data_IF_594218537510
#
_entry.id   IF_594218537510
#
_cell.length_a   1.000
_cell.length_b   1.000
_cell.length_c   1.000
_cell.angle_alpha   90.00
_cell.angle_beta   90.00
_cell.angle_gamma   90.00
#
_symmetry.space_group_name_H-M   'P 1'
#
loop_
_entity.id
_entity.type
_entity.pdbx_description
1 polymer ?
#
# COMPACT_ATOMS: atom_id res chain seq x y z
N UNK A 1 69.44 -39.39 42.75
CA UNK A 1 68.26 -38.58 43.27
C UNK A 1 68.23 -37.16 43.26
N UNK A 2 67.31 -37.15 42.39
CA UNK A 2 66.73 -35.68 42.65
C UNK A 2 67.54 -34.72 43.10
N UNK A 3 67.52 -33.26 42.19
CA UNK A 3 66.92 -32.57 41.08
C UNK A 3 67.51 -30.90 40.80
N UNK A 4 67.68 -30.16 39.90
CA UNK A 4 68.19 -28.95 40.05
C UNK A 4 67.44 -27.79 39.86
N UNK A 5 66.96 -26.90 40.63
CA UNK A 5 66.02 -25.48 40.61
C UNK A 5 65.73 -25.75 39.08
N UNK A 6 65.02 -25.89 38.25
CA UNK A 6 64.41 -25.09 36.75
C UNK A 6 63.50 -24.05 37.09
N UNK A 7 63.95 -23.13 36.82
CA UNK A 7 62.91 -21.89 36.83
C UNK A 7 61.71 -21.82 36.11
N UNK A 8 60.57 -22.14 36.13
CA UNK A 8 59.33 -22.30 35.50
C UNK A 8 58.80 -20.61 35.26
N UNK A 9 59.80 -20.18 34.21
CA UNK A 9 58.79 -18.85 33.72
C UNK A 9 57.34 -19.17 33.25
N UNK A 10 56.48 -19.24 34.11
CA UNK A 10 55.25 -19.59 33.88
C UNK A 10 54.81 -17.86 32.58
N UNK A 11 54.67 -18.19 31.70
CA UNK A 11 54.11 -17.26 30.51
C UNK A 11 52.70 -16.95 30.49
N UNK A 12 52.38 -16.49 31.54
CA UNK A 12 50.68 -15.76 31.59
C UNK A 12 50.37 -15.28 30.19
N UNK A 13 50.42 -16.17 29.55
CA UNK A 13 49.90 -15.63 27.87
C UNK A 13 47.99 -15.61 28.08
N UNK A 14 48.24 -14.23 28.69
CA UNK A 14 47.07 -13.26 29.01
C UNK A 14 46.72 -13.64 27.18
N UNK A 15 45.99 -14.71 26.83
CA UNK A 15 44.80 -14.40 25.49
C UNK A 15 44.30 -13.24 25.90
N UNK A 16 44.54 -12.23 25.40
CA UNK A 16 43.62 -10.75 25.09
C UNK A 16 42.71 -11.34 24.30
N UNK A 17 41.56 -12.38 24.40
CA UNK A 17 40.64 -12.37 23.92
C UNK A 17 39.61 -10.94 23.75
N UNK A 18 40.32 -10.09 22.92
CA UNK A 18 39.66 -9.30 21.81
C UNK A 18 37.97 -9.24 21.58
N UNK A 19 37.40 -8.02 22.38
CA UNK A 19 35.94 -8.35 23.26
C UNK A 19 35.42 -8.34 21.21
N UNK A 20 34.72 -9.64 21.72
CA UNK A 20 34.08 -9.67 20.13
C UNK A 20 33.07 -8.88 20.03
N UNK A 21 32.89 -8.04 19.02
CA UNK A 21 31.51 -7.14 19.12
C UNK A 21 30.20 -7.73 18.75
N UNK A 22 29.41 -8.08 19.92
CA UNK A 22 28.49 -8.68 20.49
C UNK A 22 27.71 -7.93 19.38
N UNK A 23 27.50 -8.29 17.97
CA UNK A 23 26.68 -7.97 17.30
C UNK A 23 24.88 -8.49 17.84
N UNK A 24 24.41 -7.31 17.98
CA UNK A 24 22.67 -7.76 17.84
C UNK A 24 22.28 -7.86 16.65
N UNK A 25 22.35 -8.35 15.78
CA UNK A 25 21.12 -9.16 14.99
C UNK A 25 20.18 -9.77 15.13
N UNK A 26 18.90 -9.27 14.51
CA UNK A 26 18.95 -8.93 13.38
C UNK A 26 17.77 -7.34 13.06
N UNK A 27 17.93 -6.87 12.23
CA UNK A 27 16.94 -6.45 11.19
C UNK A 27 16.61 -7.58 10.31
N UNK A 28 15.36 -7.75 10.73
CA UNK A 28 14.72 -9.11 9.87
C UNK A 28 14.26 -8.39 8.33
N UNK A 29 14.39 -9.13 7.19
CA UNK A 29 13.26 -8.46 6.05
C UNK A 29 11.84 -9.17 6.29
N UNK A 30 11.27 -8.63 5.86
CA UNK A 30 9.21 -8.93 5.77
C UNK A 30 8.94 -9.09 3.92
N UNK A 31 8.26 -10.01 4.00
CA UNK A 31 7.65 -9.97 2.70
C UNK A 31 6.08 -9.24 2.75
N UNK A 32 5.79 -8.70 2.02
CA UNK A 32 4.07 -8.14 1.48
C UNK A 32 3.56 -8.88 0.50
N UNK A 33 2.77 -9.67 0.75
CA UNK A 33 1.94 -10.02 -0.40
C UNK A 33 0.35 -8.95 -0.64
N UNK A 34 -0.02 -8.51 -1.90
CA UNK A 34 -1.27 -7.43 -1.75
C UNK A 34 -1.57 -8.24 -2.81
N UNK A 35 -2.86 -8.66 -3.01
CA UNK A 35 -3.87 -9.42 -3.74
C UNK A 35 -4.93 -8.43 -3.94
N UNK A 36 -5.51 -8.40 -5.23
CA UNK A 36 -6.93 -7.13 -5.34
C UNK A 36 -7.38 -8.29 -5.74
N UNK A 37 -8.65 -8.01 -5.83
CA UNK A 37 -10.03 -9.30 -6.47
C UNK A 37 -11.24 -8.12 -6.78
N UNK A 38 -11.29 -7.66 -7.66
CA UNK A 38 -12.46 -6.46 -7.90
C UNK A 38 -13.45 -6.71 -9.05
N UNK A 39 -14.58 -7.15 -9.10
CA UNK A 39 -15.63 -6.69 -9.69
C UNK A 39 -16.42 -5.52 -10.63
N UNK A 40 -15.41 -5.30 -11.92
CA UNK A 40 -16.03 -3.73 -12.03
C UNK A 40 -16.90 -4.46 -12.79
N UNK A 41 -18.20 -2.97 -13.02
CA UNK A 41 -19.51 -3.25 -13.77
C UNK A 41 -19.47 -1.79 -14.78
N UNK A 42 -18.82 -2.48 -15.72
CA UNK A 42 -19.12 -1.26 -17.38
C UNK A 42 -20.40 -1.26 -18.31
N UNK A 43 -20.87 -0.48 -18.56
CA UNK A 43 -22.31 -0.18 -19.52
C UNK A 43 -21.46 0.47 -21.01
N UNK A 44 -22.20 -0.24 -22.00
CA UNK A 44 -21.67 0.45 -23.57
C UNK A 44 -23.32 1.67 -23.83
N UNK A 45 -23.08 2.74 -23.73
CA UNK A 45 -24.52 3.37 -23.67
C UNK A 45 -24.97 4.13 -25.36
N UNK A 46 -24.07 3.40 -26.16
CA UNK A 46 -24.23 3.92 -27.41
C UNK A 46 -24.89 2.69 -28.67
N UNK A 47 -25.32 3.38 -29.14
CA UNK A 47 -26.44 2.24 -30.04
C UNK A 47 -25.54 1.44 -31.10
N UNK A 48 -23.97 1.24 -30.19
CA UNK A 48 -23.45 0.36 -31.76
C UNK A 48 -22.13 -0.11 -30.91
N UNK A 49 -22.02 -1.53 -31.09
CA UNK A 49 -20.32 -2.47 -30.78
C UNK A 49 -19.21 -1.18 -30.57
N UNK A 50 -18.38 -1.03 -28.96
CA UNK A 50 -17.59 -0.61 -29.11
C UNK A 50 -16.25 -1.92 -28.51
N UNK A 51 -15.17 -1.21 -29.08
CA UNK A 51 -13.87 -2.41 -28.60
C UNK A 51 -12.95 -1.74 -27.28
N UNK A 52 -13.43 -2.23 -26.10
CA UNK A 52 -12.46 -2.22 -24.92
C UNK A 52 -11.40 -2.80 -24.65
N UNK A 53 -9.99 -2.43 -25.19
CA UNK A 53 -8.51 -2.80 -25.01
C UNK A 53 -8.20 -2.83 -23.44
N UNK A 54 -7.91 -3.82 -22.95
CA UNK A 54 -8.03 -4.34 -21.86
C UNK A 54 -5.84 -4.45 -21.66
N UNK A 55 -5.67 -4.01 -20.41
CA UNK A 55 -3.96 -4.46 -19.70
C UNK A 55 -3.97 -5.59 -19.67
N UNK A 56 -3.13 -6.49 -20.60
CA UNK A 56 -2.82 -7.98 -20.59
C UNK A 56 -2.07 -8.30 -19.52
N UNK A 57 -0.94 -7.27 -18.80
CA UNK A 57 -0.55 -7.25 -17.60
C UNK A 57 -1.62 -8.33 -15.89
N UNK A 58 -2.43 -7.91 -16.67
CA UNK A 58 -3.07 -8.26 -15.02
C UNK A 58 -4.27 -9.64 -15.64
N UNK A 59 -4.80 -10.25 -14.53
CA UNK A 59 -5.59 -11.25 -15.01
C UNK A 59 -6.98 -11.15 -14.50
N UNK A 60 -7.20 -10.95 -16.20
CA UNK A 60 -8.84 -10.68 -16.10
C UNK A 60 -9.97 -11.86 -16.93
N UNK A 61 -11.02 -11.68 -16.01
CA UNK A 61 -12.09 -12.53 -16.27
C UNK A 61 -13.36 -11.61 -16.76
N UNK A 62 -14.08 -11.69 -17.78
CA UNK A 62 -15.08 -11.04 -18.31
C UNK A 62 -16.51 -11.82 -17.87
N UNK A 63 -17.31 -11.25 -17.15
CA UNK A 63 -18.79 -12.13 -17.10
C UNK A 63 -19.75 -11.35 -18.46
N UNK A 64 -20.71 -11.93 -19.07
CA UNK A 64 -21.71 -11.15 -19.81
C UNK A 64 -23.06 -11.76 -18.97
N UNK A 65 -24.00 -11.36 -19.12
CA UNK A 65 -25.35 -10.90 -18.42
C UNK A 65 -26.26 -11.32 -19.65
N UNK A 66 -26.21 -12.74 -19.88
CA UNK A 66 -27.29 -13.66 -21.20
C UNK A 66 -28.40 -14.78 -20.18
N UNK A 67 -29.15 -14.31 -21.47
CA UNK A 67 -30.16 -15.96 -20.87
C UNK A 67 -29.70 -17.35 -20.55
N UNK A 68 -28.98 -17.52 -20.84
CA UNK A 68 -28.25 -19.30 -20.24
C UNK A 68 -26.64 -19.09 -21.14
N UNK A 69 -26.15 -18.69 -19.87
CA UNK A 69 -24.81 -19.00 -20.33
C UNK A 69 -23.43 -18.75 -19.21
N UNK A 70 -23.36 -19.45 -18.23
CA UNK A 70 -22.24 -19.76 -17.44
C UNK A 70 -20.99 -19.84 -18.22
N UNK A 71 -20.65 -18.93 -19.33
CA UNK A 71 -19.62 -19.28 -20.32
C UNK A 71 -18.12 -18.40 -19.76
N UNK A 72 -17.71 -19.04 -19.42
CA UNK A 72 -16.13 -19.26 -19.01
C UNK A 72 -15.52 -17.93 -19.09
N UNK A 73 -14.80 -17.27 -17.98
CA UNK A 73 -13.41 -16.56 -17.93
C UNK A 73 -12.82 -16.75 -19.18
N UNK A 74 -13.02 -15.69 -20.47
CA UNK A 74 -12.04 -15.76 -20.88
C UNK A 74 -10.44 -14.78 -20.82
N UNK A 75 -9.60 -16.11 -20.47
CA UNK A 75 -8.32 -15.34 -20.65
C UNK A 75 -8.25 -14.94 -21.83
N UNK A 76 -7.18 -13.34 -21.68
CA UNK A 76 -6.97 -13.01 -23.17
C UNK A 76 -6.13 -13.60 -24.34
N UNK A 77 -6.64 -14.73 -24.77
CA UNK A 77 -5.96 -15.46 -25.97
C UNK A 77 -6.05 -14.44 -27.06
N UNK A 78 -4.84 -15.24 -28.14
CA UNK A 78 -4.87 -14.57 -29.36
C UNK A 78 -5.72 -13.96 -30.09
N UNK A 79 -6.95 -14.75 -30.16
CA UNK A 79 -8.32 -14.53 -30.81
C UNK A 79 -8.67 -13.23 -30.42
N UNK A 80 -8.66 -12.61 -29.47
CA UNK A 80 -9.35 -11.86 -28.80
C UNK A 80 -8.87 -9.93 -28.87
N UNK A 81 -8.22 -9.59 -29.98
CA UNK A 81 -7.54 -8.90 -30.14
C UNK A 81 -7.83 -8.08 -31.75
N UNK A 82 -8.35 -6.48 -31.34
CA UNK A 82 -8.28 -5.91 -32.07
C UNK A 82 -7.25 -5.30 -32.66
N UNK A 83 -6.88 -5.21 -34.16
CA UNK A 83 -5.07 -4.17 -34.90
C UNK A 83 -4.03 -5.08 -33.42
N UNK A 84 -4.17 -6.11 -32.84
CA UNK A 84 -2.45 -6.90 -32.50
C UNK A 84 -3.09 -6.17 -31.01
N UNK A 85 -4.21 -5.25 -30.10
CA UNK A 85 -4.72 -4.98 -29.18
C UNK A 85 -5.47 -5.91 -28.05
N UNK A 86 -4.75 -6.49 -27.29
CA UNK A 86 -6.11 -7.06 -26.39
C UNK A 86 -6.91 -6.63 -26.26
N UNK A 87 -8.63 -7.40 -25.82
CA UNK A 87 -9.68 -6.92 -25.58
C UNK A 87 -10.84 -7.27 -26.04
N UNK A 88 -11.75 -7.02 -25.43
CA UNK A 88 -12.87 -7.07 -25.98
C UNK A 88 -14.35 -6.11 -26.51
N UNK A 89 -15.27 -7.23 -27.69
CA UNK A 89 -16.35 -6.30 -27.67
C UNK A 89 -17.23 -6.20 -26.71
N UNK A 90 -17.72 -4.73 -26.53
CA UNK A 90 -19.02 -4.61 -26.01
C UNK A 90 -20.25 -4.22 -26.42
N UNK A 91 -21.06 -4.67 -26.87
CA UNK A 91 -22.56 -4.55 -27.66
C UNK A 91 -23.28 -3.50 -27.64
N UNK A 92 -24.28 -2.73 -28.84
CA UNK A 92 -24.91 -1.83 -28.45
C UNK A 92 -25.81 -2.08 -26.47
N UNK A 93 -25.59 -1.28 -25.89
CA UNK A 93 -26.60 -1.61 -24.25
C UNK A 93 -25.98 -2.18 -23.63
N UNK A 94 -25.00 -3.34 -23.82
CA UNK A 94 -24.99 -4.10 -23.10
C UNK A 94 -23.92 -3.59 -21.59
N UNK A 95 -24.37 -4.52 -20.79
CA UNK A 95 -23.66 -4.24 -19.05
C UNK A 95 -22.76 -5.62 -19.15
N UNK A 96 -21.47 -5.38 -19.17
CA UNK A 96 -20.68 -6.86 -18.71
C UNK A 96 -19.60 -6.84 -17.06
N UNK A 97 -19.95 -7.33 -16.58
CA UNK A 97 -18.55 -7.60 -15.14
C UNK A 97 -17.58 -7.84 -15.54
N UNK A 98 -16.36 -6.68 -15.21
CA UNK A 98 -14.97 -7.52 -15.62
C UNK A 98 -14.29 -7.86 -14.06
N UNK A 99 -14.01 -8.69 -14.07
CA UNK A 99 -12.88 -9.20 -12.98
C UNK A 99 -11.78 -8.78 -12.99
N UNK A 100 -10.96 -8.44 -12.15
CA UNK A 100 -9.82 -7.80 -12.19
C UNK A 100 -9.10 -8.63 -11.05
N UNK A 101 -8.07 -9.33 -11.82
CA UNK A 101 -6.92 -9.55 -10.36
C UNK A 101 -5.72 -9.38 -9.92
N UNK A 102 -4.76 -8.72 -9.06
CA UNK A 102 -4.11 -8.06 -9.20
C UNK A 102 -3.22 -8.64 -7.79
N UNK A 103 -2.06 -9.00 -8.28
CA UNK A 103 -0.91 -9.67 -7.50
C UNK A 103 0.21 -8.89 -7.26
N UNK A 104 0.70 -8.39 -6.22
CA UNK A 104 2.15 -7.65 -6.03
C UNK A 104 2.88 -7.75 -4.96
N UNK A 105 3.96 -8.51 -4.71
CA UNK A 105 5.09 -8.50 -4.08
C UNK A 105 6.28 -7.66 -3.80
N UNK A 106 6.32 -7.22 -2.13
CA UNK A 106 7.27 -6.40 -1.93
C UNK A 106 7.64 -6.78 -0.59
N UNK A 107 9.24 -6.56 -0.30
CA UNK A 107 10.03 -6.87 0.71
C UNK A 107 10.03 -4.99 1.26
N UNK A 108 10.14 -5.35 2.79
CA UNK A 108 10.08 -4.42 3.85
C UNK A 108 11.83 -4.69 4.57
N UNK A 109 12.45 -3.64 4.68
CA UNK A 109 13.45 -4.06 5.93
C UNK A 109 13.11 -3.55 7.06
N UNK A 110 13.32 -4.20 8.20
CA UNK A 110 13.14 -3.35 9.92
C UNK A 110 14.51 -2.48 9.48
N UNK A 111 14.24 -1.62 10.89
CA UNK A 111 15.76 -1.22 11.28
C UNK A 111 16.64 -2.03 12.22
N UNK A 112 17.83 -2.17 12.25
CA UNK A 112 18.79 -2.97 13.53
C UNK A 112 18.96 -1.82 14.56
N UNK A 113 19.10 -2.42 15.05
CA UNK A 113 19.68 -1.58 16.66
C UNK A 113 21.10 -2.12 16.99
N UNK A 114 22.07 -1.63 16.71
CA UNK A 114 23.64 -1.69 17.36
C UNK A 114 23.71 -1.56 18.81
N UNK A 115 24.33 -2.29 19.24
CA UNK A 115 24.99 -1.92 20.60
C UNK A 115 26.46 -1.05 20.63
N UNK A 116 26.76 0.15 20.70
CA UNK A 116 27.71 1.04 20.91
C UNK A 116 28.21 0.40 22.25
N UNK A 117 29.77 0.09 22.22
CA UNK A 117 30.98 0.11 23.37
C UNK A 117 31.14 -1.14 23.05
N UNK A 118 32.90 -1.54 22.92
CA UNK A 118 33.27 -2.62 22.86
C UNK A 118 33.58 -3.57 24.96
N UNK A 119 33.03 -2.52 25.72
CA UNK A 119 33.44 -2.54 26.94
C UNK A 119 32.41 -3.32 27.48
N UNK A 120 31.09 -3.91 27.13
CA UNK A 120 30.48 -4.73 27.61
C UNK A 120 29.15 -3.89 28.81
N UNK A 121 30.20 -2.50 28.97
CA UNK A 121 29.02 -1.59 29.77
C UNK A 121 27.97 -1.28 29.75
N UNK A 122 27.31 -1.06 28.63
CA UNK A 122 25.79 -0.90 28.14
C UNK A 122 25.02 -2.34 28.31
N UNK A 123 24.03 -1.94 29.46
CA UNK A 123 23.26 -2.50 29.83
C UNK A 123 21.54 -2.76 28.45
N UNK A 124 21.66 -1.55 27.77
CA UNK A 124 20.75 -1.23 27.16
C UNK A 124 21.49 -0.61 25.54
N UNK A 125 20.51 -1.32 24.99
CA UNK A 125 21.74 -1.10 23.06
C UNK A 125 20.58 0.54 22.61
N UNK A 126 19.27 0.30 23.15
CA UNK A 126 18.20 1.54 22.77
C UNK A 126 16.48 1.06 22.96
N UNK A 127 16.09 1.48 22.14
CA UNK A 127 14.31 1.53 22.06
C UNK A 127 13.94 1.48 21.15
N UNK A 128 13.45 0.58 20.21
CA UNK A 128 12.80 0.43 19.02
C UNK A 128 10.82 0.75 19.14
N UNK A 129 10.71 1.52 18.09
CA UNK A 129 9.32 2.07 17.87
C UNK A 129 8.95 1.20 16.74
N UNK A 130 7.84 0.59 16.33
CA UNK A 130 7.32 0.10 14.96
C UNK A 130 7.30 0.94 14.07
N UNK A 131 8.18 0.59 12.83
CA UNK A 131 8.17 1.51 12.02
C UNK A 131 6.92 1.00 11.35
N UNK A 132 6.37 2.18 10.69
CA UNK A 132 5.62 1.89 9.25
C UNK A 132 5.98 1.15 8.23
N UNK A 133 5.73 -0.11 7.81
CA UNK A 133 6.24 -0.72 6.50
C UNK A 133 5.71 0.13 4.86
N UNK A 134 4.19 0.27 4.76
CA UNK A 134 3.42 0.28 3.74
C UNK A 134 3.76 1.96 3.71
N UNK A 135 3.64 2.63 2.09
CA UNK A 135 2.37 3.98 2.10
C UNK A 135 1.39 2.75 1.15
N UNK A 136 -0.04 3.90 1.58
CA UNK A 136 -0.74 3.58 0.28
C UNK A 136 -0.62 4.24 -0.97
N UNK A 137 -1.32 3.47 -1.85
CA UNK A 137 -1.62 4.16 -3.08
C UNK A 137 -2.76 4.27 -3.28
N UNK A 138 -2.88 5.28 -4.40
CA UNK A 138 -4.22 5.62 -4.28
C UNK A 138 -4.85 5.22 -5.59
N UNK A 139 -6.44 4.28 -5.82
CA UNK A 139 -6.70 4.07 -6.95
C UNK A 139 -8.09 4.31 -7.23
N UNK A 140 -8.53 4.99 -8.23
CA UNK A 140 -9.42 5.96 -8.35
C UNK A 140 -10.82 4.80 -9.69
N UNK A 141 -11.88 4.51 -10.05
CA UNK A 141 -12.75 3.95 -11.29
C UNK A 141 -12.14 4.46 -12.41
N UNK A 142 -12.32 5.92 -12.64
CA UNK A 142 -11.60 6.39 -13.65
C UNK A 142 -9.80 6.08 -14.14
N UNK A 143 -9.02 6.03 -12.76
CA UNK A 143 -7.67 5.32 -13.00
C UNK A 143 -7.35 3.86 -13.52
N UNK A 144 -8.75 2.99 -13.12
CA UNK A 144 -8.32 1.78 -13.57
C UNK A 144 -8.75 1.57 -14.88
N UNK A 145 -9.82 2.49 -15.49
CA UNK A 145 -10.43 2.59 -16.76
C UNK A 145 -9.91 3.43 -17.13
N UNK A 146 -8.75 4.41 -17.80
CA UNK A 146 -9.30 5.30 -18.41
C UNK A 146 -9.61 5.91 -20.01
N UNK A 147 -10.95 5.65 -19.69
CA UNK A 147 -11.81 5.79 -20.88
C UNK A 147 -11.71 6.79 -21.26
N UNK A 148 -11.38 7.23 -22.49
CA UNK A 148 -11.64 8.21 -23.50
C UNK A 148 -13.08 8.18 -23.84
N UNK A 149 -13.74 7.26 -24.20
CA UNK A 149 -14.75 7.17 -24.87
C UNK A 149 -16.01 7.77 -23.55
N UNK A 150 -16.54 8.53 -23.89
CA UNK A 150 -17.92 8.91 -22.88
C UNK A 150 -19.19 7.89 -23.09
N UNK A 151 -19.07 6.69 -24.35
CA UNK A 151 -20.02 6.00 -23.76
C UNK A 151 -19.71 4.65 -23.00
N UNK A 152 -18.23 4.57 -23.17
CA UNK A 152 -18.15 3.54 -21.78
C UNK A 152 -18.54 3.66 -20.54
N UNK A 153 -19.63 3.73 -19.42
CA UNK A 153 -19.43 3.76 -18.39
C UNK A 153 -19.37 3.02 -17.25
N UNK A 154 -18.19 3.15 -16.12
CA UNK A 154 -17.89 2.45 -14.93
C UNK A 154 -19.34 2.59 -13.91
N UNK A 155 -20.48 1.45 -14.19
CA UNK A 155 -21.33 1.50 -13.07
C UNK A 155 -21.74 1.62 -11.61
N UNK A 156 -20.46 0.72 -11.56
CA UNK A 156 -19.79 0.36 -9.67
C UNK A 156 -18.66 -0.46 -10.11
N UNK A 157 -18.39 -0.49 -8.56
CA UNK A 157 -16.82 -1.85 -8.38
C UNK A 157 -17.32 -2.22 -7.05
N UNK A 158 -17.04 -3.26 -6.88
CA UNK A 158 -17.18 -4.29 -5.33
C UNK A 158 -15.70 -5.19 -5.77
N UNK A 159 -15.28 -5.78 -4.11
CA UNK A 159 -14.02 -6.39 -4.46
C UNK A 159 -14.05 -6.49 -2.89
N UNK A 160 -12.42 -7.03 -3.04
CA UNK A 160 -11.59 -7.89 -1.63
C UNK A 160 -10.35 -7.18 -2.17
N UNK A 161 -9.68 -6.65 -1.04
CA UNK A 161 -7.89 -6.23 -0.76
C UNK A 161 -7.64 -7.55 0.34
N UNK A 162 -6.81 -8.45 -0.01
CA UNK A 162 -6.11 -9.09 0.96
C UNK A 162 -4.27 -8.35 0.91
N UNK A 163 -4.03 -8.22 1.92
CA UNK A 163 -2.70 -7.59 2.58
C UNK A 163 -1.84 -9.03 3.19
N UNK A 164 -1.30 -9.46 2.56
CA UNK A 164 -0.19 -10.51 4.17
C UNK A 164 1.39 -10.02 4.07
N UNK A 165 1.75 -9.72 5.63
CA UNK A 165 2.82 -9.71 5.43
C UNK A 165 3.29 -10.53 6.74
N UNK A 166 4.53 -11.29 6.21
CA UNK A 166 4.98 -12.43 6.88
C UNK A 166 6.79 -12.61 6.56
N UNK A 167 6.96 -13.28 7.77
CA UNK A 167 8.73 -13.27 7.91
C UNK A 167 9.05 -14.44 7.09
N UNK A 168 10.40 -14.54 6.09
CA UNK A 168 11.03 -15.06 5.22
C UNK A 168 11.89 -16.16 6.44
N UNK A 169 12.13 -15.97 7.80
CA UNK A 169 13.07 -16.33 8.92
C UNK A 169 11.84 -17.34 9.51
N UNK A 170 12.01 -18.45 9.74
CA UNK A 170 10.85 -19.75 10.73
C UNK A 170 10.35 -19.05 11.71
N UNK A 171 10.12 -17.98 12.57
CA UNK A 171 9.56 -17.68 13.45
C UNK A 171 11.16 -17.35 14.43
N UNK A 172 12.03 -17.31 14.18
CA UNK A 172 12.65 -17.76 15.09
C UNK A 172 13.03 -16.07 16.02
N UNK A 173 12.76 -15.17 15.50
CA UNK A 173 12.46 -13.62 16.28
C UNK A 173 11.36 -13.01 15.75
N UNK A 174 10.82 -12.63 17.11
CA UNK A 174 9.68 -11.60 17.22
C UNK A 174 9.98 -10.03 16.53
N UNK A 175 8.76 -10.15 15.22
CA UNK A 175 9.26 -8.70 14.32
C UNK A 175 7.58 -8.11 14.80
N UNK A 176 8.42 -6.32 15.06
CA UNK A 176 7.50 -5.32 16.04
C UNK A 176 7.58 -4.51 14.66
N UNK A 177 6.59 -3.91 13.76
CA UNK A 177 6.02 -3.00 13.29
C UNK A 177 4.78 -2.36 13.02
N UNK A 178 4.14 -2.17 12.48
CA UNK A 178 3.23 -0.96 12.01
C UNK A 178 3.06 -1.30 10.22
N UNK A 179 1.59 -1.45 10.73
CA UNK A 179 1.24 -1.51 8.84
C UNK A 179 -0.04 -0.66 8.87
N UNK A 180 -0.37 -0.18 7.44
CA UNK A 180 -1.86 0.27 6.62
C UNK A 180 -2.27 -0.40 5.78
N UNK A 181 -2.95 0.25 5.45
CA UNK A 181 -3.93 -0.45 3.95
C UNK A 181 -2.97 -0.39 2.69
N UNK A 182 -2.73 -1.31 1.44
CA UNK A 182 -1.65 -0.87 0.84
C UNK A 182 -2.43 0.04 -0.22
N UNK A 183 -3.85 -0.22 -0.05
CA UNK A 183 -4.10 0.99 -1.67
C UNK A 183 -5.76 1.61 -0.78
N UNK A 184 -5.87 2.64 -1.08
CA UNK A 184 -6.76 3.88 -0.70
C UNK A 184 -7.65 3.73 -2.00
N UNK A 185 -9.23 3.62 -1.78
CA UNK A 185 -10.16 3.40 -2.99
C UNK A 185 -10.74 5.03 -2.91
N UNK A 186 -10.22 6.02 -3.62
CA UNK A 186 -10.80 7.04 -3.62
C UNK A 186 -12.23 7.99 -3.42
N UNK A 187 -12.64 6.97 -4.62
CA UNK A 187 -13.97 7.17 -4.66
C UNK A 187 -14.74 6.46 -4.28
N UNK A 188 -14.29 5.41 -3.40
CA UNK A 188 -14.99 3.84 -2.77
C UNK A 188 -15.26 4.22 -1.39
N UNK A 189 -16.09 3.05 -0.40
CA UNK A 189 -15.82 2.70 0.49
C UNK A 189 -15.48 1.48 0.90
N UNK A 190 -14.63 2.20 1.76
CA UNK A 190 -13.81 0.77 2.58
C UNK A 190 -14.03 0.24 3.66
N UNK A 191 -14.53 -0.81 3.97
CA UNK A 191 -14.91 -1.63 5.40
C UNK A 191 -14.90 -3.08 5.44
N UNK A 192 -15.29 -4.16 6.66
CA UNK A 192 -15.20 -5.16 6.89
C UNK A 192 -13.31 -5.45 6.92
N UNK A 193 -12.84 -4.55 8.27
CA UNK A 193 -11.14 -5.13 8.06
C UNK A 193 -11.43 -5.82 8.98
N UNK A 194 -10.45 -7.47 8.44
CA UNK A 194 -10.17 -8.11 9.32
C UNK A 194 -8.59 -8.19 9.77
N UNK A 195 -7.57 -8.28 10.76
CA UNK A 195 -8.55 -7.77 12.05
C UNK A 195 -9.08 -6.44 12.06
N UNK A 196 -9.48 -6.20 13.28
CA UNK A 196 -9.92 -4.79 13.92
C UNK A 196 -8.53 -4.45 13.48
N UNK A 197 -8.37 -2.65 13.38
CA UNK A 197 -7.20 -2.19 13.10
C UNK A 197 -6.97 -1.58 14.91
N UNK A 198 -6.06 -1.43 14.88
CA UNK A 198 -5.71 -1.16 16.58
C UNK A 198 -5.64 0.35 17.02
N UNK A 199 -5.48 1.31 15.80
CA UNK A 199 -5.59 2.84 15.96
C UNK A 199 -5.77 3.50 14.51
N UNK A 200 -6.13 4.89 13.95
CA UNK A 200 -6.05 5.66 13.16
C UNK A 200 -4.65 6.65 13.14
N UNK A 201 -4.38 6.28 11.47
CA UNK A 201 -2.80 6.93 11.29
C UNK A 201 -2.75 8.51 12.30
N UNK A 202 -3.50 9.30 12.37
CA UNK A 202 -3.59 10.24 13.23
C UNK A 202 -3.02 10.24 14.96
N UNK A 203 -3.60 8.94 15.45
CA UNK A 203 -3.31 8.52 16.50
C UNK A 203 -1.77 8.07 16.90
N UNK A 204 -1.29 7.11 15.03
CA UNK A 204 -0.41 6.63 15.45
C UNK A 204 0.79 7.25 15.74
N UNK A 205 0.47 8.46 14.50
CA UNK A 205 1.61 9.45 14.38
C UNK A 205 2.18 10.34 16.10
N UNK A 206 0.62 10.43 16.43
CA UNK A 206 0.45 11.03 17.85
C UNK A 206 1.53 9.95 18.74
N UNK A 207 1.19 8.80 18.97
CA UNK A 207 2.07 7.85 20.02
C UNK A 207 3.20 7.68 19.23
N UNK A 208 4.00 7.37 18.41
CA UNK A 208 5.30 8.07 17.70
C UNK A 208 5.92 9.17 18.69
N UNK A 209 4.96 10.21 18.48
CA UNK A 209 5.86 11.50 19.20
C UNK A 209 5.84 10.87 20.74
N UNK A 210 5.40 10.71 21.51
CA UNK A 210 4.79 10.03 22.41
C UNK A 210 6.02 8.94 23.21
N UNK A 211 5.98 8.16 22.41
CA UNK A 211 7.00 7.06 22.45
C UNK A 211 8.57 7.65 22.30
N UNK A 212 8.84 9.26 21.13
CA UNK A 212 10.26 9.53 21.34
C UNK A 212 10.23 10.98 22.35
N UNK A 213 9.38 10.82 23.07
CA UNK A 213 9.54 12.45 23.82
C UNK A 213 9.48 13.60 23.30
N UNK A 214 9.52 13.24 21.69
CA UNK A 214 9.81 14.85 20.88
C UNK A 214 7.91 15.22 20.93
N UNK A 215 7.57 16.23 21.76
CA UNK A 215 6.29 16.74 21.29
C UNK A 215 6.15 17.53 20.30
N UNK A 216 4.70 17.11 20.14
CA UNK A 216 4.26 17.33 17.95
C UNK A 216 4.53 18.79 18.31
N UNK A 217 5.19 19.32 17.46
CA UNK A 217 5.31 21.00 16.42
C UNK A 217 3.56 20.67 16.18
N UNK A 218 2.94 21.57 17.08
CA UNK A 218 1.98 22.35 15.70
C UNK A 218 2.33 22.81 15.21
N UNK A 219 2.02 22.35 13.71
CA UNK A 219 2.00 22.85 12.24
C UNK A 219 0.70 24.14 12.90
N UNK A 220 1.16 25.13 13.47
CA UNK A 220 0.40 26.06 13.29
C UNK A 220 0.31 26.49 11.11
N UNK A 221 -0.30 26.00 11.01
CA UNK A 221 -1.21 26.46 9.38
C UNK A 221 -1.09 27.83 9.58
N UNK A 222 -0.29 29.09 10.18
CA UNK A 222 -0.54 30.49 9.65
C UNK A 222 -0.18 29.90 8.58
N UNK A 223 -1.35 30.21 7.25
CA UNK A 223 -1.13 30.94 6.29
C UNK A 223 -0.78 32.32 6.09
N UNK A 224 0.63 32.21 6.08
CA UNK A 224 1.22 33.13 5.32
C UNK A 224 2.70 32.68 4.59
N UNK A 225 1.86 32.52 3.21
CA UNK A 225 2.46 32.53 2.23
C UNK A 225 3.20 33.46 2.15
N UNK A 226 4.17 33.86 1.98
CA UNK A 226 4.94 35.19 1.42
C UNK A 226 5.68 35.01 0.06
N UNK A 227 4.72 34.90 -1.00
CA UNK A 227 5.01 34.71 -2.48
C UNK A 227 6.59 35.39 -2.55
N UNK A 228 7.31 34.80 -2.87
CA UNK A 228 8.30 35.33 -4.06
C UNK A 228 7.70 36.55 -4.91
N UNK A 229 8.37 37.82 -4.76
CA UNK A 229 7.39 39.20 -5.33
C UNK A 229 8.25 38.73 -7.30
N UNK A 230 7.52 38.28 -8.07
CA UNK A 230 7.84 38.00 -9.35
C UNK A 230 7.24 36.85 -10.12
N UNK A 231 5.86 36.05 -9.61
CA UNK A 231 5.49 34.53 -10.30
C UNK A 231 3.97 35.23 -10.08
N UNK A 232 3.21 35.05 -10.90
CA UNK A 232 1.53 35.16 -11.29
C UNK A 232 1.14 33.99 -11.32
N UNK A 233 -0.02 34.28 -10.31
CA UNK A 233 -0.66 32.71 -10.40
C UNK A 233 -1.61 32.63 -11.54
N UNK A 234 -1.71 31.83 -12.29
CA UNK A 234 -2.81 31.54 -13.10
C UNK A 234 -4.30 31.48 -13.03
N UNK A 235 -4.95 32.12 -12.47
CA UNK A 235 -6.26 32.16 -12.35
C UNK A 235 -7.02 32.35 -13.68
N UNK A 236 -8.07 31.81 -13.92
CA UNK A 236 -8.83 31.13 -15.23
C UNK A 236 -9.29 32.71 -15.52
N UNK A 237 -9.39 33.47 -14.89
CA UNK A 237 -9.65 34.76 -15.40
C UNK A 237 -9.02 35.51 -16.47
N UNK A 238 -7.65 35.33 -16.53
CA UNK A 238 -6.65 35.56 -17.39
C UNK A 238 -6.85 35.31 -18.98
N UNK A 239 -7.39 34.88 -19.17
CA UNK A 239 -7.83 33.93 -20.86
C UNK A 239 -8.75 33.95 -21.44
N UNK A 240 -10.02 34.44 -20.78
CA UNK A 240 -11.20 35.01 -21.49
C UNK A 240 -12.12 35.43 -21.15
N UNK A 241 -12.74 36.39 -21.41
CA UNK A 241 -13.58 37.45 -20.79
C UNK A 241 -15.48 36.97 -20.86
N UNK A 242 -15.26 36.05 -20.66
CA UNK A 242 -16.38 35.28 -20.72
C UNK A 242 -16.91 34.10 -19.65
N UNK A 243 -17.38 34.17 -18.58
CA UNK A 243 -17.76 33.47 -17.37
C UNK A 243 -18.76 32.74 -18.26
N UNK A 244 -18.33 31.81 -18.53
CA UNK A 244 -19.63 30.12 -18.72
C UNK A 244 -19.53 29.46 -17.60
N UNK A 245 -20.77 29.74 -16.92
CA UNK A 245 -20.21 28.64 -15.60
C UNK A 245 -20.43 27.43 -16.28
N UNK A 246 -19.32 27.05 -15.76
CA UNK A 246 -18.99 25.06 -15.69
C UNK A 246 -20.14 24.79 -14.92
N UNK A 247 -20.83 23.64 -14.97
CA UNK A 247 -22.12 23.08 -13.98
C UNK A 247 -20.97 22.45 -13.26
N UNK A 248 -20.96 23.16 -11.88
CA UNK A 248 -19.73 22.60 -10.57
C UNK A 248 -19.71 21.37 -10.67
N UNK A 249 -19.10 20.82 -11.06
CA UNK A 249 -18.26 19.67 -10.20
C UNK A 249 -17.93 20.01 -8.97
N UNK A 250 -18.93 19.00 -8.28
CA UNK A 250 -18.46 19.31 -6.61
C UNK A 250 -17.40 18.11 -6.98
N UNK A 251 -16.44 18.28 -6.72
CA UNK A 251 -15.12 17.54 -6.01
C UNK A 251 -15.39 17.17 -4.66
N UNK A 252 -15.92 16.24 -4.68
CA UNK A 252 -16.02 15.74 -3.46
C UNK A 252 -15.16 16.40 -2.27
N UNK A 253 -14.97 17.58 -1.06
CA UNK A 253 -14.87 17.30 -0.23
C UNK A 253 -13.96 16.69 0.01
N UNK A 254 -12.25 17.18 0.63
CA UNK A 254 -11.74 16.32 1.31
C UNK A 254 -11.99 15.86 2.32
N UNK A 255 -12.83 14.64 2.35
CA UNK A 255 -12.68 14.15 3.77
C UNK A 255 -11.68 13.41 4.02
N UNK A 256 -10.75 14.22 4.75
CA UNK A 256 -9.65 13.42 5.84
C UNK A 256 -9.80 12.11 6.08
N UNK A 257 -9.12 10.79 5.61
CA UNK A 257 -9.66 9.80 5.04
C UNK A 257 -8.83 9.57 6.18
N UNK A 258 -9.56 9.14 7.45
CA UNK A 258 -8.56 8.24 8.74
C UNK A 258 -7.86 7.21 8.41
N UNK A 259 -6.86 6.80 8.10
CA UNK A 259 -6.32 5.48 7.42
C UNK A 259 -5.93 4.48 8.76
N UNK A 260 -6.70 3.51 9.08
CA UNK A 260 -6.37 2.28 9.80
C UNK A 260 -5.29 1.95 9.85
N UNK A 261 -4.49 1.97 10.83
CA UNK A 261 -3.29 1.30 11.44
C UNK A 261 -3.45 -0.13 11.97
N UNK A 262 -2.87 -0.99 11.79
CA UNK A 262 -2.49 -2.30 12.69
C UNK A 262 -0.69 -2.09 13.13
N UNK A 263 -0.55 -2.37 14.87
CA UNK A 263 0.31 -2.40 15.18
C UNK A 263 0.47 -3.46 15.37
N UNK A 264 1.90 -4.73 14.74
CA UNK A 264 1.91 -5.49 15.15
C UNK A 264 3.12 -6.57 15.45
N UNK A 265 2.81 -7.32 15.95
CA UNK A 265 4.00 -8.24 17.09
C UNK A 265 3.49 -9.83 16.16
N UNK A 266 4.72 -10.26 15.44
CA UNK A 266 4.71 -11.61 15.21
C UNK A 266 5.79 -12.22 14.53
N UNK A 267 5.57 -13.29 14.95
CA UNK A 267 6.42 -14.58 14.67
C UNK A 267 7.02 -14.83 12.94
N UNK A 268 5.85 -14.90 12.49
CA UNK A 268 5.38 -15.44 11.39
C UNK A 268 4.47 -15.19 10.28
N UNK A 269 3.97 -14.22 10.73
CA UNK A 269 3.36 -12.86 9.88
C UNK A 269 1.69 -12.07 10.57
N UNK A 270 0.97 -11.83 9.46
CA UNK A 270 -0.46 -11.41 9.57
C UNK A 270 -0.65 -11.49 7.74
N UNK A 271 -2.32 -11.70 8.40
CA UNK A 271 -3.21 -11.48 6.94
C UNK A 271 -4.29 -10.20 7.49
N UNK A 272 -4.04 -9.19 6.86
CA UNK A 272 -5.56 -7.61 6.93
C UNK A 272 -6.05 -8.52 5.57
N UNK A 273 -7.42 -8.02 5.64
CA UNK A 273 -8.50 -8.11 4.44
C UNK A 273 -9.29 -7.31 4.70
N UNK A 274 -9.99 -6.61 3.65
CA UNK A 274 -10.78 -5.71 3.71
C UNK A 274 -11.60 -5.60 2.49
N UNK A 275 -13.02 -5.56 2.64
CA UNK A 275 -14.06 -5.25 1.53
C UNK A 275 -14.23 -3.38 0.40
N UNK A 276 -14.06 -3.72 -0.60
CA UNK A 276 -14.55 -2.01 -1.01
C UNK A 276 -15.64 -2.28 -1.96
N UNK A 277 -16.30 -1.14 -2.06
CA UNK A 277 -17.47 -0.92 -3.00
C UNK A 277 -17.61 0.53 -3.44
N UNK A 278 -18.03 0.93 -4.81
CA UNK A 278 -18.80 1.82 -5.19
C UNK A 278 -19.31 2.01 -5.87
N UNK A 279 -20.33 2.81 -6.21
CA UNK A 279 -21.32 2.81 -7.15
C UNK A 279 -21.73 4.37 -7.61
N UNK A 280 -22.14 4.89 -9.07
CA UNK A 280 -21.85 6.20 -9.58
C UNK A 280 -23.17 6.20 -9.28
N UNK A 281 -24.43 5.84 -8.46
CA UNK A 281 -25.27 6.57 -8.61
C UNK A 281 -25.17 6.84 -6.85
N UNK A 282 -24.17 6.58 -6.40
CA UNK A 282 -24.01 6.75 -4.59
C UNK A 282 -23.48 8.26 -4.63
N UNK A 283 -24.04 9.14 -4.35
CA UNK A 283 -23.92 10.43 -3.75
C UNK A 283 -25.28 11.15 -4.02
#
# INVERSE_FOLDING_TARGET
MKRPAAFLLLFISLFAALPGHYQVRAAGTLQGDVLIDLNVTLVNTAPFPKFLVLNPAYNITVYRRGNNETDLGFYIDKGMNLNYNPGIWIMPYETVVINVRVSKTESYSLPSITCGGTDGTSIGCGVVVPPLLNSPSQLSALSMFPLVDGHIRILEYQGVVKFNVYSGDEGTFKKFFAVTVPVVFVDGRMYDFTPNYTMDYSEYVDALFEYTGTGRRSVNVENSVQMPQGMFQLTPTLLTGVSVGMPGQVLPSNESYELPVWVVTTGTGVEITYRVEWSAGGL
#
